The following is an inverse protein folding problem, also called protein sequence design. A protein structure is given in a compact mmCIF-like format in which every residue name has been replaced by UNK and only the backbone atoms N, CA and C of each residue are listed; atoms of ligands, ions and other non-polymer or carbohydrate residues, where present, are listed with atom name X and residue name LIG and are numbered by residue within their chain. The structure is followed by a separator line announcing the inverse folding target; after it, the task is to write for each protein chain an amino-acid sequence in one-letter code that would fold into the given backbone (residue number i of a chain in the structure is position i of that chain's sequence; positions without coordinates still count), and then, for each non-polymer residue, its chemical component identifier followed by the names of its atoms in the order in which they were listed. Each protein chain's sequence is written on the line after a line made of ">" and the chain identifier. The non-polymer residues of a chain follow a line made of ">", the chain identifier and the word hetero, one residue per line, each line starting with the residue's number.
data_IF_150312902229
#
_entry.id   IF_150312902229
#
_cell.length_a   1.000
_cell.length_b   1.000
_cell.length_c   1.000
_cell.angle_alpha   90.00
_cell.angle_beta   90.00
_cell.angle_gamma   90.00
#
_symmetry.space_group_name_H-M   'P 1'
#
loop_
_entity.id
_entity.type
_entity.pdbx_description
1 polymer ?
#
# COMPACT_ATOMS: atom_id res chain seq x y z
N UNK A 1 -16.49 -11.15 -5.43
CA UNK A 1 -15.81 -9.89 -4.68
C UNK A 1 -14.19 -10.32 -5.55
N UNK A 2 -13.90 -9.15 -6.20
CA UNK A 2 -12.51 -8.92 -6.73
C UNK A 2 -11.48 -8.35 -6.13
N UNK A 3 -9.90 -8.57 -5.65
CA UNK A 3 -9.34 -8.05 -5.08
C UNK A 3 -7.80 -7.75 -5.43
N UNK A 4 -7.81 -6.41 -5.85
CA UNK A 4 -6.57 -6.00 -6.31
C UNK A 4 -5.38 -5.83 -5.67
N UNK A 5 -4.21 -6.58 -5.63
CA UNK A 5 -3.09 -6.26 -5.07
C UNK A 5 -1.68 -5.31 -5.68
N UNK A 6 -1.61 -4.67 -4.97
CA UNK A 6 -0.51 -3.78 -5.70
C UNK A 6 0.61 -3.96 -4.61
N UNK A 7 1.91 -4.29 -5.19
CA UNK A 7 3.37 -3.90 -4.86
C UNK A 7 4.29 -3.22 -5.85
N UNK A 8 5.12 -2.18 -4.88
CA UNK A 8 5.94 -1.47 -6.81
C UNK A 8 6.96 -2.56 -6.96
N UNK A 9 7.38 -3.36 -6.10
CA UNK A 9 8.90 -4.19 -6.54
C UNK A 9 8.80 -6.01 -6.72
N UNK A 10 9.25 -6.12 -7.58
CA UNK A 10 8.90 -7.84 -8.24
C UNK A 10 9.02 -8.84 -6.73
N UNK A 11 9.90 -8.40 -6.02
CA UNK A 11 9.92 -9.71 -5.04
C UNK A 11 8.58 -9.03 -4.14
N UNK A 12 7.96 -8.18 -4.21
CA UNK A 12 6.78 -7.92 -3.11
C UNK A 12 5.48 -8.59 -3.43
N UNK A 13 5.29 -9.12 -4.91
CA UNK A 13 4.17 -10.04 -5.61
C UNK A 13 4.29 -11.16 -6.22
N UNK A 14 6.26 -11.98 -6.23
CA UNK A 14 6.07 -12.90 -6.56
C UNK A 14 5.53 -13.80 -5.64
N UNK A 15 5.72 -14.31 -4.49
CA UNK A 15 5.71 -14.78 -3.88
C UNK A 15 3.46 -15.39 -3.68
N UNK A 16 2.94 -14.12 -4.03
CA UNK A 16 1.60 -13.84 -3.86
C UNK A 16 0.58 -14.52 -5.45
N UNK A 17 1.50 -14.17 -6.62
CA UNK A 17 1.72 -14.93 -7.82
C UNK A 17 1.67 -16.22 -7.46
N UNK A 18 3.12 -16.92 -6.78
CA UNK A 18 2.85 -18.20 -7.01
C UNK A 18 1.87 -18.90 -6.49
N UNK A 19 1.05 -18.32 -5.92
CA UNK A 19 0.24 -19.09 -4.73
C UNK A 19 -1.47 -18.64 -5.81
N UNK A 20 -1.09 -18.37 -6.86
CA UNK A 20 -2.46 -18.10 -7.76
C UNK A 20 -2.60 -19.35 -8.41
N UNK A 21 -4.08 -19.72 -8.87
CA UNK A 21 -4.22 -20.49 -9.53
C UNK A 21 -5.40 -19.63 -10.95
N UNK A 22 -5.11 -20.57 -11.92
CA UNK A 22 -6.44 -20.16 -13.01
C UNK A 22 -5.57 -19.11 -13.62
N UNK A 23 -4.59 -18.84 -13.63
CA UNK A 23 -3.90 -17.54 -13.76
C UNK A 23 -4.39 -16.94 -15.66
N UNK A 24 -4.45 -15.62 -15.88
CA UNK A 24 -3.56 -14.98 -16.87
C UNK A 24 -3.19 -13.31 -16.13
N UNK A 25 -2.42 -13.53 -17.56
CA UNK A 25 -1.86 -12.79 -17.85
C UNK A 25 -1.90 -11.83 -18.61
N UNK A 26 -1.82 -9.91 -18.82
CA UNK A 26 -1.96 -9.08 -19.66
C UNK A 26 -1.34 -8.29 -19.16
N UNK A 27 -0.48 -7.21 -20.24
CA UNK A 27 0.05 -6.13 -20.24
C UNK A 27 -0.54 -4.87 -20.47
N UNK A 28 -1.22 -4.10 -19.69
CA UNK A 28 -1.86 -2.90 -19.71
C UNK A 28 -1.48 -1.79 -19.37
N UNK A 29 -1.11 -0.78 -20.23
CA UNK A 29 -0.54 0.72 -19.65
C UNK A 29 1.01 0.67 -18.90
N UNK A 30 1.50 -0.50 -19.62
CA UNK A 30 2.93 -0.85 -19.36
C UNK A 30 2.80 -1.60 -18.01
N UNK A 31 2.11 -1.87 -17.27
CA UNK A 31 1.76 -2.70 -16.44
C UNK A 31 1.63 -4.35 -16.80
N UNK A 32 1.95 -5.05 -16.10
CA UNK A 32 1.35 -6.54 -15.99
C UNK A 32 0.83 -7.11 -15.18
N UNK A 33 -0.38 -7.50 -15.63
CA UNK A 33 -1.87 -7.79 -14.53
C UNK A 33 -1.75 -9.60 -14.47
N UNK A 34 -1.49 -10.15 -13.52
CA UNK A 34 -1.97 -11.40 -13.40
C UNK A 34 -3.14 -11.39 -12.49
N UNK A 35 -4.01 -12.31 -13.09
CA UNK A 35 -5.64 -12.43 -12.88
C UNK A 35 -5.54 -14.27 -12.29
N UNK A 36 -6.35 -14.19 -11.67
CA UNK A 36 -6.66 -15.58 -10.74
C UNK A 36 -6.97 -15.51 -9.64
N UNK A 37 -6.95 -16.48 -8.84
CA UNK A 37 -7.69 -17.21 -7.35
C UNK A 37 -6.60 -17.64 -6.53
N UNK A 38 -7.01 -17.06 -5.56
CA UNK A 38 -5.99 -17.59 -4.13
C UNK A 38 -7.58 -18.31 -3.23
N UNK A 39 -7.16 -19.48 -3.48
CA UNK A 39 -8.67 -20.72 -2.97
C UNK A 39 -9.90 -20.23 -3.94
N UNK A 40 -11.22 -19.71 -3.08
CA UNK A 40 -11.97 -19.47 -4.16
C UNK A 40 -12.14 -17.77 -4.35
N UNK A 41 -11.14 -17.11 -3.89
CA UNK A 41 -10.97 -15.72 -3.92
C UNK A 41 -10.52 -15.02 -5.70
N UNK A 42 -11.05 -14.26 -5.96
CA UNK A 42 -10.54 -13.71 -7.06
C UNK A 42 -9.51 -12.56 -6.96
N UNK A 43 -8.24 -12.67 -7.24
CA UNK A 43 -7.23 -11.84 -7.39
C UNK A 43 -6.55 -11.25 -8.41
N UNK A 44 -6.17 -9.81 -8.51
CA UNK A 44 -5.69 -9.26 -9.94
C UNK A 44 -4.03 -9.09 -9.02
N UNK A 45 -3.17 -9.23 -9.28
CA UNK A 45 -2.04 -9.00 -8.90
C UNK A 45 -1.24 -8.07 -10.24
N UNK A 46 -0.34 -6.93 -9.11
CA UNK A 46 -0.18 -6.19 -10.22
C UNK A 46 1.86 -5.58 -9.46
N UNK A 47 2.45 -5.72 -10.33
CA UNK A 47 3.94 -4.71 -9.95
C UNK A 47 3.92 -3.67 -10.21
N UNK A 48 3.41 -2.25 -9.46
CA UNK A 48 3.48 -1.10 -10.26
C UNK A 48 4.77 -0.49 -10.61
N UNK A 49 5.29 -0.83 -10.03
CA UNK A 49 6.89 0.39 -10.12
C UNK A 49 6.60 1.15 -8.86
N UNK A 50 8.52 1.66 -8.55
CA UNK A 50 8.04 2.65 -7.69
C UNK A 50 7.78 3.91 -7.69
N UNK A 51 7.15 4.70 -6.91
CA UNK A 51 6.61 5.95 -7.08
C UNK A 51 5.14 6.03 -7.44
N UNK A 52 4.23 7.63 -6.68
CA UNK A 52 2.98 7.79 -6.52
C UNK A 52 2.31 7.53 -7.89
N UNK A 53 2.92 7.92 -8.87
CA UNK A 53 2.66 8.02 -10.17
C UNK A 53 2.42 6.31 -10.50
N UNK A 54 3.00 5.68 -10.72
CA UNK A 54 3.16 4.22 -11.30
C UNK A 54 2.21 3.88 -10.52
N UNK A 55 1.78 4.05 -8.82
CA UNK A 55 1.04 3.55 -7.83
C UNK A 55 -0.97 3.85 -8.53
N UNK A 56 -0.61 4.77 -8.84
CA UNK A 56 -1.77 5.35 -9.40
C UNK A 56 -2.75 5.12 -10.41
N UNK A 57 -1.68 4.68 -11.55
CA UNK A 57 -1.85 4.23 -12.64
C UNK A 57 -2.43 2.84 -12.97
N UNK A 58 -1.87 2.19 -12.08
CA UNK A 58 -1.83 0.52 -11.53
C UNK A 58 -3.18 0.18 -11.16
N UNK A 59 -3.57 1.51 -10.04
CA UNK A 59 -4.68 1.63 -9.62
C UNK A 59 -6.11 1.86 -10.13
N UNK A 60 -6.09 2.57 -11.00
CA UNK A 60 -6.96 3.46 -12.04
C UNK A 60 -6.77 2.18 -12.54
N UNK A 61 -6.21 1.35 -13.29
CA UNK A 61 -6.24 0.02 -14.29
C UNK A 61 -7.14 -0.99 -13.19
N UNK A 62 -6.38 -1.49 -12.22
CA UNK A 62 -7.36 -2.06 -11.61
C UNK A 62 -8.50 -2.04 -11.11
N UNK A 63 -9.28 -0.62 -11.05
CA UNK A 63 -10.39 0.06 -10.90
C UNK A 63 -11.32 -0.07 -12.26
N UNK A 64 -10.42 0.58 -13.43
CA UNK A 64 -11.69 0.70 -14.77
C UNK A 64 -11.72 -0.45 -15.07
N UNK A 65 -10.49 -1.26 -15.64
CA UNK A 65 -10.17 -2.47 -16.23
C UNK A 65 -11.24 -3.67 -15.73
N UNK A 66 -10.38 -4.30 -14.48
CA UNK A 66 -10.65 -5.19 -14.01
C UNK A 66 -11.76 -5.42 -13.01
N UNK A 67 -12.56 -4.51 -12.65
CA UNK A 67 -13.38 -4.02 -11.65
C UNK A 67 -13.61 -4.79 -9.84
N UNK A 68 -11.86 -3.97 -9.51
CA UNK A 68 -11.54 -4.50 -8.28
C UNK A 68 -12.87 -4.02 -7.25
N UNK A 69 -12.98 -4.78 -6.32
CA UNK A 69 -14.04 -4.14 -5.30
C UNK A 69 -12.84 -3.61 -4.31
N UNK A 70 -11.68 -3.93 -4.06
CA UNK A 70 -11.14 -3.81 -3.06
C UNK A 70 -9.25 -3.29 -3.66
N UNK A 71 -8.89 -2.28 -3.27
CA UNK A 71 -6.72 -2.65 -3.03
C UNK A 71 -6.36 -2.90 -2.38
N UNK A 72 -5.52 -3.38 -1.78
CA UNK A 72 -4.34 -4.04 -1.11
C UNK A 72 -3.20 -4.24 -1.56
N UNK A 73 -2.33 -2.92 -1.13
CA UNK A 73 -0.67 -2.44 -0.97
C UNK A 73 -0.01 -2.99 -0.23
N UNK A 74 0.67 -3.80 -1.28
CA UNK A 74 1.37 -4.66 0.14
C UNK A 74 2.81 -4.22 -0.50
N UNK A 75 4.01 -4.41 0.16
CA UNK A 75 5.52 -4.20 0.87
C UNK A 75 6.38 -4.35 1.39
N UNK A 76 7.11 -3.40 1.31
CA UNK A 76 8.36 -3.01 2.46
C UNK A 76 8.63 -1.68 3.10
N UNK A 77 8.47 -1.44 4.18
CA UNK A 77 8.62 0.10 4.94
C UNK A 77 9.81 0.27 5.79
N UNK A 78 10.32 1.85 5.10
CA UNK A 78 11.54 1.76 6.76
C UNK A 78 10.18 2.15 8.13
N UNK A 79 10.47 1.72 9.18
CA UNK A 79 10.09 2.04 10.57
C UNK A 79 10.99 3.12 10.88
N UNK A 80 9.76 4.07 11.60
CA UNK A 80 10.05 5.22 12.45
C UNK A 80 9.30 5.13 14.07
N UNK A 81 9.35 3.54 14.32
CA UNK A 81 9.23 3.30 15.59
C UNK A 81 10.00 2.39 16.20
N UNK A 82 10.22 2.14 17.33
CA UNK A 82 11.22 0.87 18.01
C UNK A 82 10.42 0.34 18.62
N UNK A 83 8.97 -0.32 18.14
CA UNK A 83 7.91 -1.15 18.76
C UNK A 83 8.04 -2.26 17.41
N UNK A 84 8.56 -2.16 16.43
CA UNK A 84 8.87 -2.69 14.98
C UNK A 84 10.23 -3.24 14.59
N UNK A 85 10.45 -4.36 14.49
CA UNK A 85 11.70 -5.04 13.95
C UNK A 85 11.92 -5.15 12.66
N UNK A 86 12.85 -5.77 12.30
CA UNK A 86 12.68 -6.32 10.35
C UNK A 86 12.07 -7.45 10.72
N UNK A 87 11.25 -7.89 9.75
CA UNK A 87 10.14 -8.80 9.71
C UNK A 87 8.97 -8.59 10.05
N UNK A 88 8.71 -7.58 10.66
CA UNK A 88 7.49 -7.55 12.08
C UNK A 88 6.47 -6.85 10.68
N UNK A 89 4.97 -6.73 10.95
CA UNK A 89 4.05 -6.40 10.08
C UNK A 89 3.77 -4.73 10.76
N UNK A 90 3.67 -3.77 9.29
CA UNK A 90 2.82 -2.59 10.17
C UNK A 90 1.55 -2.89 8.94
N UNK A 91 0.38 -2.80 9.76
CA UNK A 91 -0.51 -2.46 9.23
C UNK A 91 -1.33 -1.18 9.14
N UNK A 92 -1.45 -0.62 7.59
CA UNK A 92 -1.50 0.61 7.93
C UNK A 92 -3.59 1.24 8.52
N UNK A 93 -3.39 1.72 9.28
CA UNK A 93 -4.79 2.57 10.24
C UNK A 93 -5.46 3.96 8.56
N UNK A 94 -3.99 4.46 8.63
CA UNK A 94 -4.07 5.76 7.39
C UNK A 94 -2.63 5.58 6.80
N UNK A 95 -3.08 6.23 5.51
CA UNK A 95 -1.81 6.84 4.68
C UNK A 95 -1.89 8.30 4.60
N UNK A 96 -0.61 8.44 4.67
CA UNK A 96 -0.48 10.33 4.06
C UNK A 96 0.51 10.06 3.03
N UNK A 97 0.55 11.05 2.64
CA UNK A 97 2.00 12.01 1.58
C UNK A 97 2.74 13.02 2.10
N UNK A 98 3.93 12.31 2.77
CA UNK A 98 4.34 12.85 3.28
C UNK A 98 5.58 14.48 2.86
N UNK A 99 6.03 13.87 1.46
CA UNK A 99 6.09 14.88 0.72
C UNK A 99 5.15 15.75 0.07
N UNK A 100 3.95 16.20 -0.29
CA UNK A 100 3.46 17.02 -0.49
C UNK A 100 3.26 18.26 0.16
N UNK A 101 3.52 19.21 -0.42
CA UNK A 101 3.95 20.79 0.40
C UNK A 101 3.06 21.25 -0.36
N UNK A 102 1.73 22.23 -0.50
CA UNK A 102 1.04 23.09 -0.54
C UNK A 102 0.79 24.55 0.13
N UNK A 103 2.30 24.02 0.99
CA UNK A 103 1.96 25.66 2.03
C UNK A 103 2.61 26.73 1.48
N UNK A 104 3.13 27.07 0.39
CA UNK A 104 3.14 28.62 -0.46
C UNK A 104 1.82 28.80 -1.08
N UNK A 105 1.24 28.14 -1.06
CA UNK A 105 -0.38 28.91 -1.47
C UNK A 105 -0.96 29.02 -0.65
N UNK A 106 -0.81 28.60 0.63
CA UNK A 106 -1.76 28.65 1.86
C UNK A 106 -2.20 27.13 2.61
N UNK A 107 -2.07 26.26 1.78
CA UNK A 107 -2.38 24.69 2.21
C UNK A 107 -1.24 24.64 3.41
N UNK A 108 -1.79 23.26 4.72
CA UNK A 108 -1.00 22.86 5.46
C UNK A 108 -0.39 21.62 4.85
N UNK A 109 1.09 21.22 5.12
CA UNK A 109 1.75 20.13 4.50
C UNK A 109 0.77 18.86 4.59
N UNK A 110 0.78 17.73 3.86
CA UNK A 110 0.50 16.51 3.57
C UNK A 110 -1.02 17.04 3.31
N UNK A 111 -1.54 18.09 2.97
CA UNK A 111 -3.04 18.27 2.58
C UNK A 111 -3.43 18.02 1.06
N UNK A 112 -4.47 16.59 0.84
CA UNK A 112 -4.72 16.92 -0.26
C UNK A 112 -5.56 17.31 -1.01
N UNK A 113 -5.88 18.35 -1.13
CA UNK A 113 -6.79 19.54 -1.42
C UNK A 113 -8.54 19.18 -2.06
N UNK A 114 -7.74 18.22 -3.03
CA UNK A 114 -8.69 17.60 -3.92
C UNK A 114 -9.60 16.96 -3.28
N UNK A 115 -9.54 16.69 -2.05
CA UNK A 115 -10.47 15.57 -1.23
C UNK A 115 -10.42 16.49 0.20
N UNK A 116 -9.37 17.16 0.44
CA UNK A 116 -9.31 17.95 1.54
C UNK A 116 -9.26 17.00 3.16
N UNK A 117 -8.14 16.43 2.83
CA UNK A 117 -7.39 15.25 3.76
C UNK A 117 -5.95 15.30 4.23
N UNK A 118 -5.58 15.13 5.24
CA UNK A 118 -4.13 14.71 5.45
C UNK A 118 -4.06 12.93 5.29
N UNK A 119 -4.76 12.71 6.22
CA UNK A 119 -5.17 11.19 6.59
C UNK A 119 -5.80 10.30 5.75
N UNK A 120 -5.32 9.78 4.90
CA UNK A 120 -6.90 8.99 3.95
C UNK A 120 -6.91 7.69 4.99
N UNK A 121 -8.39 7.25 5.55
CA UNK A 121 -8.27 5.85 6.34
C UNK A 121 -8.49 4.76 5.22
N UNK A 122 -7.62 3.91 5.68
CA UNK A 122 -7.78 2.73 5.28
C UNK A 122 -8.91 2.32 6.08
N UNK A 123 -9.43 0.82 4.99
CA UNK A 123 -10.83 0.01 5.02
C UNK A 123 -10.89 -0.85 6.49
N UNK A 124 -11.73 -0.15 7.55
CA UNK A 124 -11.66 -0.79 8.91
C UNK A 124 -11.69 -2.42 9.01
N UNK A 125 -12.16 -2.40 8.30
CA UNK A 125 -12.46 -4.88 8.16
C UNK A 125 -11.68 -5.14 7.93
N UNK A 126 -10.98 -4.57 6.55
CA UNK A 126 -9.63 -5.10 6.02
C UNK A 126 -8.55 -4.99 7.01
N UNK A 127 -8.56 -3.56 7.86
CA UNK A 127 -7.69 -3.74 9.14
C UNK A 127 -7.61 -4.68 10.08
N UNK A 128 -8.84 -5.14 10.31
CA UNK A 128 -9.19 -6.12 11.41
C UNK A 128 -8.82 -7.22 10.93
N UNK A 129 -9.69 -7.83 10.01
CA UNK A 129 -9.29 -9.13 9.28
C UNK A 129 -7.57 -9.06 9.17
N UNK A 130 -6.82 -8.33 8.84
CA UNK A 130 -5.22 -8.15 8.65
C UNK A 130 -4.89 -9.06 10.05
N UNK A 131 -5.06 -7.76 11.17
CA UNK A 131 -4.94 -7.74 12.48
C UNK A 131 -4.93 -9.54 12.67
N UNK A 132 -6.20 -9.83 12.99
CA UNK A 132 -7.14 -11.29 13.52
C UNK A 132 -6.19 -12.36 12.36
N UNK A 133 -6.00 -12.11 11.47
CA UNK A 133 -4.76 -12.86 10.58
C UNK A 133 -3.73 -13.26 10.93
N UNK A 134 -3.02 -12.10 11.71
CA UNK A 134 -1.33 -11.86 11.52
C UNK A 134 -1.62 -12.76 13.30
N UNK A 135 -2.36 -12.50 13.78
CA UNK A 135 -2.71 -13.03 15.43
C UNK A 135 -2.68 -14.25 15.55
N UNK A 136 -3.63 -15.12 14.88
CA UNK A 136 -3.70 -16.17 14.67
C UNK A 136 -2.72 -17.01 14.16
N UNK A 137 -1.68 -16.41 13.36
CA UNK A 137 -0.34 -17.04 12.93
C UNK A 137 1.06 -16.68 13.71
N UNK A 138 0.79 -15.94 15.21
CA UNK A 138 1.88 -15.38 15.96
C UNK A 138 3.00 -14.67 15.23
N UNK A 139 2.18 -13.56 14.47
CA UNK A 139 3.36 -13.01 13.64
C UNK A 139 3.33 -11.44 14.41
N UNK A 140 4.40 -10.90 14.93
CA UNK A 140 4.32 -9.31 15.40
C UNK A 140 4.06 -8.37 14.50
N UNK A 141 2.95 -7.34 14.75
CA UNK A 141 2.69 -6.33 14.00
C UNK A 141 2.28 -5.23 14.73
N UNK A 142 2.20 -4.11 14.14
CA UNK A 142 1.63 -2.56 14.79
C UNK A 142 0.59 -1.75 14.10
N UNK A 143 -0.24 -2.08 14.42
CA UNK A 143 -1.52 -0.57 13.33
C UNK A 143 -0.88 0.87 13.71
N UNK A 144 -0.53 1.03 12.58
CA UNK A 144 -0.30 2.89 12.71
C UNK A 144 -0.38 3.47 11.80
N UNK A 145 -0.41 4.36 11.26
CA UNK A 145 0.06 5.80 10.23
C UNK A 145 1.16 4.78 9.02
N UNK A 146 1.10 4.98 7.90
CA UNK A 146 1.97 4.76 6.74
C UNK A 146 2.01 5.88 5.82
N UNK A 147 3.36 6.51 6.48
CA UNK A 147 3.89 7.37 5.27
C UNK A 147 4.06 7.20 4.20
N UNK A 148 3.93 7.76 2.87
CA UNK A 148 4.47 7.59 1.45
C UNK A 148 4.79 9.14 1.05
N UNK A 149 6.08 8.57 -0.10
CA UNK A 149 6.25 9.53 -0.94
C UNK A 149 7.29 9.15 -1.92
N UNK A 150 7.63 10.25 -2.82
CA UNK A 150 8.70 9.10 -4.01
C UNK A 150 10.10 9.57 -3.73
N UNK A 151 10.11 10.03 -2.39
CA UNK A 151 11.70 10.39 -2.05
C UNK A 151 11.55 8.85 -0.62
N UNK A 152 13.08 8.31 -0.60
CA UNK A 152 12.90 7.28 0.25
C UNK A 152 14.50 7.60 1.18
N UNK A 153 14.06 7.47 2.58
CA UNK A 153 15.28 8.11 4.04
C UNK A 153 15.51 7.15 4.05
N UNK A 154 16.92 7.27 4.00
CA UNK A 154 18.10 5.95 4.76
C UNK A 154 18.75 6.81 5.85
N UNK A 155 18.81 6.65 6.82
CA UNK A 155 19.33 7.13 7.99
C UNK A 155 19.65 8.85 8.86
N UNK A 156 19.08 8.82 9.69
CA UNK A 156 19.95 10.01 10.41
C UNK A 156 19.01 11.68 10.20
N UNK A 157 18.37 11.54 9.38
CA UNK A 157 17.38 12.66 8.97
C UNK A 157 16.17 12.76 8.91
N UNK A 158 15.32 11.61 9.33
CA UNK A 158 13.56 11.62 8.90
C UNK A 158 13.08 11.37 10.64
N UNK A 159 14.23 11.47 11.70
CA UNK A 159 13.48 11.61 12.98
C UNK A 159 12.74 12.75 13.40
N UNK A 160 12.63 13.72 12.60
CA UNK A 160 12.32 15.28 12.66
C UNK A 160 11.20 15.73 11.70
N UNK A 161 10.73 14.97 11.30
CA UNK A 161 9.97 15.84 10.09
C UNK A 161 8.43 15.41 9.76
N UNK A 162 8.05 14.84 10.72
CA UNK A 162 6.26 14.28 10.19
C UNK A 162 6.15 13.28 12.31
N UNK A 163 6.73 13.44 13.43
CA UNK A 163 6.20 12.89 13.99
C UNK A 163 4.85 13.47 14.51
N UNK A 164 4.64 14.89 14.14
CA UNK A 164 2.60 14.99 14.70
C UNK A 164 1.53 13.88 13.88
N UNK A 165 1.94 13.56 12.58
CA UNK A 165 1.33 12.61 11.80
C UNK A 165 1.28 11.08 12.38
N UNK A 166 2.83 10.76 13.01
CA UNK A 166 2.75 9.57 12.84
C UNK A 166 2.71 8.87 14.39
#
# INVERSE_FOLDING_TARGET
>A
MTIGVIGAMQMEVDDLKAQMTDTQTEVYSGVEFVEGKIGDQYVVAAKCGIGKVFAAICAEAMILKYDVDMIVNIGVAGTLTKDLNVLDVAVATNVLQHDMDTSPIGDPKGLLSGINMILLPADTKMVELMCSCLADRNIHYKKGNIATGDSVYCHKGAEGLYFEYL
#
